data_IF_740711927362
#
_entry.id   IF_740711927362
#
_cell.length_a   1.000
_cell.length_b   1.000
_cell.length_c   1.000
_cell.angle_alpha   90.00
_cell.angle_beta   90.00
_cell.angle_gamma   90.00
#
_symmetry.space_group_name_H-M   'P 1'
#
loop_
_entity.id
_entity.type
_entity.pdbx_description
1 polymer ?
#
# COMPACT_ATOMS: atom_id res chain seq x y z
N UNK A 1 35.94 -11.73 -13.51
CA UNK A 1 34.56 -11.26 -13.02
C UNK A 1 35.24 -9.82 -12.11
N UNK A 2 34.72 -8.77 -12.61
CA UNK A 2 35.88 -7.67 -11.81
C UNK A 2 34.92 -7.35 -10.41
N UNK A 3 35.49 -7.24 -9.54
CA UNK A 3 35.33 -6.43 -8.10
C UNK A 3 34.56 -5.45 -8.54
N UNK A 4 33.88 -5.23 -7.67
CA UNK A 4 32.66 -3.61 -7.42
C UNK A 4 33.81 -2.20 -7.17
N UNK A 5 35.18 -2.71 -6.16
CA UNK A 5 36.15 -1.67 -6.20
C UNK A 5 36.52 -1.34 -7.60
N UNK A 6 37.02 -2.27 -7.88
CA UNK A 6 37.71 -2.45 -9.56
C UNK A 6 36.94 -1.25 -10.63
N UNK A 7 36.51 -1.40 -10.30
CA UNK A 7 35.13 -0.61 -10.85
C UNK A 7 34.51 0.66 -10.33
N UNK A 8 34.49 0.86 -9.86
CA UNK A 8 34.22 2.08 -9.05
C UNK A 8 36.13 2.90 -9.49
N UNK A 9 37.11 2.26 -9.12
CA UNK A 9 38.63 2.98 -9.64
C UNK A 9 38.62 3.48 -10.97
N UNK A 10 38.18 2.61 -12.13
CA UNK A 10 37.82 3.09 -13.30
C UNK A 10 36.71 3.46 -13.88
N UNK A 11 35.75 4.17 -13.05
CA UNK A 11 34.87 4.98 -13.04
C UNK A 11 34.62 6.19 -13.11
N UNK A 12 34.52 7.11 -14.14
CA UNK A 12 34.89 8.71 -13.76
C UNK A 12 33.60 9.50 -12.65
N UNK A 13 32.26 8.97 -12.90
CA UNK A 13 31.46 9.08 -12.53
C UNK A 13 30.57 7.85 -11.52
N UNK A 14 29.33 8.54 -10.77
CA UNK A 14 28.17 7.23 -10.21
C UNK A 14 27.36 6.71 -11.51
N UNK A 15 27.41 7.68 -12.01
CA UNK A 15 26.22 7.56 -13.76
C UNK A 15 26.43 6.39 -14.24
N UNK A 16 28.21 6.86 -14.65
CA UNK A 16 29.39 5.94 -15.57
C UNK A 16 28.68 4.29 -15.11
N UNK A 17 29.19 4.61 -13.91
CA UNK A 17 29.04 3.28 -13.01
C UNK A 17 28.65 2.22 -13.04
N UNK A 18 27.08 3.34 -12.68
CA UNK A 18 25.81 2.47 -12.50
C UNK A 18 25.42 1.86 -13.94
N UNK A 19 25.72 2.24 -14.81
CA UNK A 19 25.46 1.76 -16.36
C UNK A 19 26.34 0.22 -16.80
N UNK A 20 27.59 0.66 -15.77
CA UNK A 20 28.50 -0.47 -15.89
C UNK A 20 27.97 -2.01 -15.11
N UNK A 21 27.56 -1.81 -14.26
CA UNK A 21 26.82 -2.57 -13.35
C UNK A 21 25.52 -3.42 -13.78
N UNK A 22 25.78 -4.50 -14.20
CA UNK A 22 24.61 -5.39 -14.30
C UNK A 22 24.06 -6.21 -13.50
N UNK A 23 22.59 -6.41 -13.37
CA UNK A 23 21.43 -7.18 -12.35
C UNK A 23 22.90 -8.61 -11.72
N UNK A 24 23.13 -9.40 -13.10
CA UNK A 24 24.13 -10.15 -13.05
C UNK A 24 25.54 -10.13 -11.63
N UNK A 25 26.13 -9.18 -11.89
CA UNK A 25 27.17 -8.25 -11.33
C UNK A 25 26.70 -8.35 -10.09
N UNK A 26 25.48 -7.77 -9.77
CA UNK A 26 24.92 -7.44 -8.09
C UNK A 26 24.45 -9.01 -7.38
N UNK A 27 23.98 -9.93 -8.09
CA UNK A 27 23.80 -11.01 -7.54
C UNK A 27 24.91 -11.92 -6.98
N UNK A 28 25.87 -11.63 -7.55
CA UNK A 28 27.02 -12.47 -7.78
C UNK A 28 27.82 -11.55 -6.54
N UNK A 29 28.00 -10.60 -6.58
CA UNK A 29 28.23 -9.84 -4.97
C UNK A 29 27.60 -9.94 -3.53
N UNK A 30 26.19 -9.91 -4.17
CA UNK A 30 25.26 -10.45 -2.80
C UNK A 30 25.68 -11.84 -1.97
N UNK A 31 26.01 -12.62 -3.01
CA UNK A 31 26.11 -14.17 -3.17
C UNK A 31 27.40 -14.31 -2.27
N UNK A 32 28.58 -13.19 -2.74
CA UNK A 32 29.99 -13.76 -2.44
C UNK A 32 30.23 -12.77 -1.49
N UNK A 33 29.34 -11.70 -0.74
CA UNK A 33 29.64 -10.84 0.48
C UNK A 33 29.01 -11.65 1.40
N UNK A 34 27.71 -12.74 1.06
CA UNK A 34 26.69 -13.69 2.22
C UNK A 34 27.80 -14.93 2.76
N UNK A 35 28.95 -15.26 1.55
CA UNK A 35 30.03 -16.16 1.77
C UNK A 35 30.71 -15.93 2.85
N UNK A 36 30.92 -14.13 2.62
CA UNK A 36 32.21 -14.10 4.04
C UNK A 36 31.79 -13.63 4.98
N UNK A 37 30.21 -13.62 5.44
CA UNK A 37 29.59 -13.53 6.92
C UNK A 37 30.15 -14.58 7.62
N UNK A 38 30.65 -14.21 8.59
CA UNK A 38 31.47 -15.20 9.60
C UNK A 38 29.95 -15.68 10.45
N UNK A 39 29.93 -16.85 11.00
CA UNK A 39 28.54 -16.95 11.66
C UNK A 39 28.42 -16.83 13.14
N UNK A 40 29.60 -16.27 13.69
CA UNK A 40 30.10 -15.27 14.92
C UNK A 40 29.85 -13.94 14.77
N UNK A 41 29.85 -13.28 13.21
CA UNK A 41 29.34 -12.04 13.37
C UNK A 41 27.44 -12.04 13.42
N UNK A 42 27.00 -13.06 12.54
CA UNK A 42 25.49 -13.42 12.89
C UNK A 42 25.06 -13.44 14.47
N UNK A 43 25.62 -14.25 15.25
CA UNK A 43 25.60 -14.51 16.42
C UNK A 43 25.55 -12.99 16.85
N UNK A 44 26.76 -12.13 16.85
CA UNK A 44 27.34 -10.89 17.64
C UNK A 44 26.25 -9.74 17.72
N UNK A 45 25.42 -10.21 16.39
CA UNK A 45 24.77 -8.86 15.81
C UNK A 45 23.22 -9.17 16.40
N UNK A 46 22.79 -10.58 16.44
CA UNK A 46 21.56 -10.83 17.48
C UNK A 46 21.95 -10.43 18.80
N UNK A 47 22.96 -10.89 19.35
CA UNK A 47 23.59 -10.34 20.96
C UNK A 47 23.15 -9.33 21.52
N UNK A 48 23.63 -7.90 20.01
CA UNK A 48 23.62 -6.49 20.31
C UNK A 48 21.94 -5.95 20.12
N UNK A 49 21.40 -6.74 19.64
CA UNK A 49 19.96 -6.52 19.19
C UNK A 49 19.30 -7.16 20.13
N UNK A 50 20.42 -7.86 21.34
CA UNK A 50 18.82 -7.88 22.73
C UNK A 50 18.49 -9.36 22.04
N UNK A 51 18.52 -10.26 21.25
CA UNK A 51 17.72 -11.38 20.85
C UNK A 51 18.91 -12.44 21.20
N UNK A 52 19.89 -12.16 21.86
CA UNK A 52 20.83 -13.03 22.15
C UNK A 52 20.78 -13.78 23.04
N UNK A 53 20.29 -15.08 22.68
CA UNK A 53 20.35 -16.08 23.78
C UNK A 53 21.59 -16.41 24.66
N UNK A 54 21.13 -15.79 25.90
CA UNK A 54 22.38 -16.20 27.22
C UNK A 54 21.69 -17.84 27.47
N UNK A 55 20.95 -18.41 26.61
CA UNK A 55 20.34 -19.30 26.90
C UNK A 55 21.30 -20.62 25.71
N UNK A 56 22.48 -21.45 25.90
CA UNK A 56 22.21 -22.65 24.89
C UNK A 56 21.63 -22.61 23.89
N UNK A 57 22.09 -22.30 22.61
CA UNK A 57 21.44 -22.61 21.30
C UNK A 57 20.80 -24.17 21.56
N UNK A 58 19.84 -24.27 21.85
CA UNK A 58 19.69 -25.95 21.97
C UNK A 58 19.54 -26.18 20.04
N UNK A 59 20.86 -26.92 19.66
CA UNK A 59 20.64 -27.24 18.27
C UNK A 59 19.24 -28.20 18.14
N UNK A 60 18.32 -27.35 17.77
CA UNK A 60 17.62 -27.75 17.03
C UNK A 60 17.85 -28.38 15.52
N UNK A 61 18.35 -29.53 15.83
CA UNK A 61 18.02 -30.41 14.77
C UNK A 61 16.42 -30.07 13.96
N UNK A 62 16.81 -30.14 12.35
CA UNK A 62 15.49 -29.76 11.64
C UNK A 62 15.08 -31.36 12.48
N UNK A 63 14.21 -31.51 13.44
CA UNK A 63 13.22 -32.75 13.78
C UNK A 63 12.15 -32.20 12.81
N UNK A 64 11.78 -33.86 12.04
CA UNK A 64 10.61 -33.77 11.03
C UNK A 64 9.34 -33.69 11.78
N UNK A 65 9.10 -31.96 11.66
CA UNK A 65 7.30 -32.13 12.25
C UNK A 65 6.46 -32.60 13.98
N UNK A 66 6.93 -33.37 14.29
CA UNK A 66 6.18 -34.32 15.25
C UNK A 66 6.79 -33.30 16.71
N UNK A 67 7.70 -32.71 16.94
CA UNK A 67 7.91 -31.77 18.03
C UNK A 67 7.00 -30.70 18.46
N UNK A 68 6.52 -30.00 17.36
CA UNK A 68 6.01 -28.92 17.50
C UNK A 68 4.39 -29.08 18.01
N UNK A 69 3.76 -30.78 17.66
CA UNK A 69 2.73 -31.10 18.65
C UNK A 69 2.76 -31.31 20.11
N UNK A 70 4.27 -32.05 20.16
CA UNK A 70 4.50 -32.39 21.77
C UNK A 70 4.36 -31.55 22.77
N UNK A 71 4.78 -30.25 22.54
CA UNK A 71 5.09 -29.10 23.47
C UNK A 71 3.58 -28.66 23.81
N UNK A 72 2.67 -28.73 22.14
CA UNK A 72 1.32 -27.95 22.41
C UNK A 72 0.61 -28.58 22.97
N UNK A 73 0.51 -30.38 23.15
CA UNK A 73 0.27 -30.94 24.19
C UNK A 73 0.26 -30.82 25.68
N UNK A 74 1.69 -31.19 26.29
CA UNK A 74 2.12 -30.57 27.24
C UNK A 74 1.48 -28.99 28.21
N UNK A 75 1.37 -28.43 27.01
CA UNK A 75 0.66 -27.18 27.14
C UNK A 75 -0.37 -26.80 27.57
N UNK A 76 -1.35 -27.58 26.40
CA UNK A 76 -2.90 -27.73 27.01
C UNK A 76 -3.00 -28.24 28.79
N UNK A 77 -2.55 -29.60 28.65
CA UNK A 77 -2.11 -30.56 29.84
C UNK A 77 -2.31 -29.81 31.27
N UNK A 78 -1.18 -28.12 31.13
CA UNK A 78 -0.28 -27.93 32.07
C UNK A 78 -1.44 -26.70 32.24
N UNK A 79 -2.40 -25.93 30.77
CA UNK A 79 -3.23 -24.49 31.16
C UNK A 79 -5.18 -25.72 31.86
N UNK A 80 -4.77 -27.02 31.87
CA UNK A 80 -6.13 -27.56 32.09
C UNK A 80 -7.41 -27.05 31.15
N UNK A 81 -6.56 -26.57 29.92
CA UNK A 81 -7.84 -26.54 28.57
C UNK A 81 -8.71 -28.23 28.54
N UNK A 82 -10.05 -28.10 28.40
CA UNK A 82 -10.69 -29.52 27.59
C UNK A 82 -10.74 -29.24 26.44
N UNK A 83 -9.44 -29.11 25.66
CA UNK A 83 -9.63 -28.92 24.04
C UNK A 83 -8.27 -29.79 23.35
N UNK A 84 -8.38 -30.71 22.71
CA UNK A 84 -7.14 -31.77 22.11
C UNK A 84 -6.48 -30.51 21.27
N UNK A 85 -5.76 -30.87 21.06
CA UNK A 85 -4.47 -30.03 19.92
C UNK A 85 -4.84 -30.12 18.47
N UNK A 86 -5.16 -30.74 18.57
CA UNK A 86 -6.50 -30.70 16.77
C UNK A 86 -7.10 -29.66 16.61
N UNK A 87 -8.27 -29.99 17.64
CA UNK A 87 -8.97 -28.86 17.68
C UNK A 87 -8.41 -27.25 18.18
N UNK A 88 -7.60 -27.73 18.65
CA UNK A 88 -6.96 -26.06 18.89
C UNK A 88 -5.83 -25.98 17.58
N UNK A 89 -5.50 -26.52 16.36
CA UNK A 89 -4.64 -26.32 15.21
C UNK A 89 -5.65 -26.04 14.21
N UNK A 90 -6.81 -26.49 13.76
CA UNK A 90 -7.63 -26.45 13.60
C UNK A 90 -8.82 -25.34 13.99
N UNK A 91 -8.76 -24.96 14.47
CA UNK A 91 -9.82 -23.65 14.88
C UNK A 91 -10.60 -22.94 13.88
N UNK A 92 -9.81 -22.86 12.80
CA UNK A 92 -10.10 -21.91 11.93
C UNK A 92 -10.58 -22.77 10.52
N UNK A 93 -10.74 -24.07 10.65
CA UNK A 93 -10.79 -24.27 9.30
C UNK A 93 -12.36 -24.54 9.26
N UNK A 94 -12.93 -24.18 10.22
CA UNK A 94 -14.22 -23.58 9.87
C UNK A 94 -14.58 -22.47 9.10
N UNK A 95 -13.44 -21.78 9.34
CA UNK A 95 -14.04 -20.04 8.76
C UNK A 95 -13.61 -20.14 7.57
N UNK A 96 -14.94 -19.59 6.51
CA UNK A 96 -14.24 -19.72 5.18
C UNK A 96 -13.08 -18.42 5.04
N UNK A 97 -12.10 -18.65 4.12
CA UNK A 97 -10.84 -18.20 4.09
C UNK A 97 -10.77 -17.64 2.39
N UNK A 98 -11.75 -18.30 1.37
CA UNK A 98 -12.17 -17.87 0.73
C UNK A 98 -14.10 -17.59 0.33
N UNK A 99 -14.17 -16.48 0.03
CA UNK A 99 -15.68 -16.69 -0.29
C UNK A 99 -15.78 -17.58 -1.26
N UNK A 100 -16.80 -18.19 -1.13
CA UNK A 100 -16.97 -19.42 -2.24
C UNK A 100 -18.08 -18.39 -3.52
N UNK A 101 -17.72 -17.93 -4.36
CA UNK A 101 -18.41 -17.59 -5.64
C UNK A 101 -18.10 -18.70 -6.02
N UNK A 102 -19.42 -19.14 -6.71
CA UNK A 102 -19.26 -19.73 -8.21
C UNK A 102 -18.57 -19.91 -8.88
N UNK A 103 -18.41 -20.67 -10.36
CA UNK A 103 -18.28 -19.86 -11.65
C UNK A 103 -19.15 -18.95 -12.08
N UNK A 104 -19.88 -17.76 -11.32
CA UNK A 104 -20.14 -16.74 -11.83
C UNK A 104 -19.36 -15.25 -10.48
N UNK A 105 -18.65 -15.75 -9.91
CA UNK A 105 -17.51 -14.79 -9.43
C UNK A 105 -17.64 -13.69 -10.10
N UNK A 106 -17.23 -13.63 -11.40
CA UNK A 106 -16.72 -12.68 -12.43
C UNK A 106 -17.88 -11.96 -12.77
N UNK A 107 -18.87 -12.69 -12.48
CA UNK A 107 -20.12 -11.49 -13.29
C UNK A 107 -20.91 -10.85 -11.70
N UNK A 108 -20.23 -11.00 -10.45
CA UNK A 108 -20.74 -10.26 -9.31
C UNK A 108 -19.81 -9.36 -8.90
N UNK A 109 -18.37 -9.43 -8.94
CA UNK A 109 -17.41 -8.64 -9.19
C UNK A 109 -17.61 -7.85 -10.65
N UNK A 110 -17.89 -7.66 -11.60
CA UNK A 110 -18.28 -7.12 -12.49
C UNK A 110 -19.46 -6.31 -11.96
N UNK A 111 -20.52 -7.06 -11.46
CA UNK A 111 -21.68 -6.30 -10.68
C UNK A 111 -21.40 -5.31 -9.79
N UNK A 112 -20.56 -5.72 -9.07
CA UNK A 112 -20.19 -4.61 -8.36
C UNK A 112 -19.30 -3.60 -8.32
N UNK A 113 -18.68 -3.20 -9.57
CA UNK A 113 -17.60 -2.53 -10.23
C UNK A 113 -17.96 -1.93 -11.09
N UNK A 114 -19.47 -2.41 -12.22
CA UNK A 114 -19.65 -2.22 -12.99
C UNK A 114 -20.98 -1.17 -13.35
N UNK A 115 -20.78 -1.01 -11.17
CA UNK A 115 -22.25 -0.01 -11.11
C UNK A 115 -21.64 1.28 -12.22
N UNK A 116 -22.60 2.15 -13.25
CA UNK A 116 -22.67 2.86 -14.21
C UNK A 116 -22.28 4.10 -12.80
N UNK A 117 -22.44 4.45 -12.04
CA UNK A 117 -22.17 5.41 -10.75
C UNK A 117 -20.64 5.08 -10.63
N UNK A 118 -19.42 4.39 -10.79
CA UNK A 118 -18.52 4.29 -9.89
C UNK A 118 -17.01 4.54 -11.29
N UNK A 119 -17.71 3.85 -13.21
CA UNK A 119 -16.49 3.77 -13.62
C UNK A 119 -16.08 5.06 -14.24
N UNK A 120 -14.65 5.13 -14.03
CA UNK A 120 -14.03 6.12 -14.64
C UNK A 120 -12.73 5.11 -14.96
N UNK A 121 -13.26 4.55 -16.43
CA UNK A 121 -12.09 3.77 -17.06
C UNK A 121 -10.89 5.02 -17.79
N UNK A 122 -9.58 4.92 -16.94
CA UNK A 122 -9.03 5.53 -17.57
C UNK A 122 -8.43 4.44 -18.30
N UNK A 123 -8.33 4.89 -19.48
CA UNK A 123 -7.16 3.87 -21.02
C UNK A 123 -5.49 3.59 -20.57
N UNK A 124 -5.43 2.69 -20.35
CA UNK A 124 -4.05 1.93 -20.36
C UNK A 124 -3.17 2.67 -21.30
N UNK A 125 -2.82 3.94 -21.78
CA UNK A 125 -1.72 3.93 -22.52
C UNK A 125 -0.07 3.57 -21.75
N UNK A 126 0.41 2.92 -22.70
CA UNK A 126 1.96 2.39 -22.06
C UNK A 126 2.81 3.70 -22.11
N UNK A 127 3.62 4.31 -21.21
CA UNK A 127 4.38 5.27 -20.87
C UNK A 127 5.38 5.12 -21.32
N UNK A 128 6.46 5.39 -22.14
CA UNK A 128 7.53 5.59 -22.31
C UNK A 128 7.59 7.03 -21.20
N UNK A 129 8.98 7.00 -21.04
CA UNK A 129 9.34 8.36 -19.90
C UNK A 129 9.40 9.50 -20.57
N UNK A 130 8.32 10.50 -20.59
CA UNK A 130 8.43 11.52 -20.46
C UNK A 130 8.08 12.50 -19.68
N UNK A 131 9.16 13.35 -18.67
CA UNK A 131 8.85 13.92 -17.88
C UNK A 131 7.78 14.81 -18.62
N UNK A 132 6.56 14.92 -18.17
CA UNK A 132 5.45 16.29 -18.22
C UNK A 132 5.19 16.53 -17.01
N UNK A 133 5.14 18.11 -17.24
CA UNK A 133 4.83 18.88 -15.97
C UNK A 133 3.56 18.90 -16.27
N UNK A 134 2.18 18.20 -14.74
CA UNK A 134 1.16 18.54 -14.56
C UNK A 134 0.53 19.54 -14.65
N UNK A 135 0.49 19.83 -15.66
CA UNK A 135 -0.42 21.27 -16.55
C UNK A 135 -1.92 20.46 -16.25
N UNK A 136 -2.45 20.62 -14.83
CA UNK A 136 -3.86 20.94 -14.72
C UNK A 136 -4.54 21.84 -15.23
N UNK A 137 -5.45 21.49 -16.48
CA UNK A 137 -6.46 22.42 -16.72
C UNK A 137 -7.62 22.68 -15.72
N UNK A 138 -7.34 24.56 -15.88
CA UNK A 138 -8.70 24.92 -14.94
C UNK A 138 -9.55 24.35 -14.87
N UNK A 139 -10.56 23.68 -13.44
CA UNK A 139 -11.91 22.85 -13.57
C UNK A 139 -13.13 24.11 -13.99
N UNK A 140 -14.01 23.85 -15.30
CA UNK A 140 -14.92 24.77 -15.50
C UNK A 140 -15.61 24.70 -14.19
N UNK A 141 -16.29 26.50 -14.36
CA UNK A 141 -16.76 26.70 -13.00
C UNK A 141 -18.50 25.47 -12.95
N UNK A 142 -18.74 25.68 -13.94
CA UNK A 142 -20.01 24.48 -14.11
C UNK A 142 -19.65 23.06 -13.60
N UNK A 143 -18.59 22.78 -13.76
CA UNK A 143 -18.01 21.41 -13.02
C UNK A 143 -17.66 21.63 -11.40
N UNK A 144 -17.38 22.84 -11.16
CA UNK A 144 -16.97 22.74 -9.46
C UNK A 144 -18.33 22.58 -8.81
N UNK A 145 -19.50 23.10 -9.35
CA UNK A 145 -20.97 23.46 -8.58
C UNK A 145 -21.60 22.51 -8.98
N UNK A 146 -21.22 20.65 -9.97
CA UNK A 146 -22.17 20.14 -10.39
C UNK A 146 -21.40 18.93 -9.42
N UNK A 147 -20.23 19.28 -8.64
CA UNK A 147 -19.19 18.36 -7.90
C UNK A 147 -19.86 18.60 -6.71
N UNK A 148 -20.11 19.44 -6.70
CA UNK A 148 -20.42 20.08 -4.51
C UNK A 148 -21.82 19.36 -4.96
N UNK A 149 -22.73 19.60 -6.14
CA UNK A 149 -24.01 19.00 -5.80
C UNK A 149 -24.11 17.58 -5.63
N UNK A 150 -23.21 16.75 -6.30
CA UNK A 150 -23.36 15.43 -6.43
C UNK A 150 -22.49 15.03 -4.84
N UNK A 151 -21.66 15.74 -4.34
CA UNK A 151 -20.97 15.55 -2.78
C UNK A 151 -22.13 15.80 -1.78
N UNK A 152 -23.05 17.11 -1.76
CA UNK A 152 -24.37 17.40 -0.82
C UNK A 152 -24.86 15.84 -1.04
N UNK A 153 -25.65 15.42 -2.28
CA UNK A 153 -26.11 14.51 -2.50
C UNK A 153 -26.23 13.09 -2.05
N UNK A 154 -24.47 12.99 -1.91
CA UNK A 154 -24.10 11.85 -1.17
C UNK A 154 -24.08 11.54 0.19
N UNK A 155 -23.48 13.01 0.21
CA UNK A 155 -23.60 12.89 2.47
C UNK A 155 -25.34 12.86 2.69
N UNK A 156 -26.28 13.27 2.30
CA UNK A 156 -27.70 13.36 2.46
C UNK A 156 -27.89 11.44 2.37
N UNK A 157 -28.01 11.26 1.28
CA UNK A 157 -27.64 9.66 1.45
C UNK A 157 -27.32 8.79 2.07
N UNK A 158 -25.71 9.34 2.52
CA UNK A 158 -25.02 8.61 3.93
C UNK A 158 -25.74 8.75 5.42
N UNK A 159 -25.68 7.99 5.84
CA UNK A 159 -26.50 7.53 7.76
C UNK A 159 -26.65 9.16 8.19
N UNK A 160 -27.71 9.29 8.84
CA UNK A 160 -28.34 10.23 9.64
C UNK A 160 -27.45 10.84 10.94
N UNK A 161 -26.36 9.78 11.31
CA UNK A 161 -25.42 10.55 12.07
C UNK A 161 -24.44 11.12 12.23
N UNK A 162 -24.56 12.00 12.14
CA UNK A 162 -22.78 12.85 12.28
C UNK A 162 -22.13 13.76 11.20
N UNK A 163 -23.00 13.75 9.88
CA UNK A 163 -22.74 14.45 8.46
C UNK A 163 -23.12 15.87 8.81
N UNK A 164 -23.35 16.91 9.82
CA UNK A 164 -23.72 18.16 9.81
C UNK A 164 -22.70 18.91 9.88
N UNK A 165 -20.97 19.20 10.07
CA UNK A 165 -20.25 19.47 9.95
C UNK A 165 -19.63 19.58 8.34
N UNK A 166 -19.92 18.45 7.65
CA UNK A 166 -19.48 18.03 6.33
C UNK A 166 -20.53 18.75 5.51
N UNK A 167 -21.62 18.89 5.96
CA UNK A 167 -23.03 19.68 4.95
C UNK A 167 -22.50 21.07 5.26
N UNK A 168 -21.97 21.66 6.34
CA UNK A 168 -21.61 23.28 6.80
C UNK A 168 -20.44 23.40 5.74
N UNK A 169 -19.76 22.63 5.49
CA UNK A 169 -18.23 23.05 4.79
C UNK A 169 -18.73 22.76 3.78
N UNK A 170 -19.47 21.95 2.95
CA UNK A 170 -20.07 21.92 1.41
C UNK A 170 -20.30 23.26 1.06
N UNK A 171 -21.34 23.63 1.70
CA UNK A 171 -22.41 24.74 1.77
C UNK A 171 -21.62 25.99 1.48
N UNK A 172 -20.74 26.05 2.34
CA UNK A 172 -19.50 27.47 3.09
C UNK A 172 -18.42 27.23 1.53
N UNK A 173 -18.24 26.13 1.03
CA UNK A 173 -17.37 25.95 -0.27
C UNK A 173 -18.27 26.64 -1.42
N UNK A 174 -19.73 26.38 -1.76
CA UNK A 174 -21.03 26.65 -2.41
C UNK A 174 -21.03 28.06 -2.33
N UNK A 175 -21.03 28.55 -1.73
CA UNK A 175 -20.84 30.75 -1.20
C UNK A 175 -19.80 31.05 -1.24
N UNK A 176 -18.60 30.46 -0.94
CA UNK A 176 -17.19 31.05 -1.21
C UNK A 176 -17.23 31.47 -2.93
N UNK A 177 -17.48 30.00 -3.49
CA UNK A 177 -17.59 29.95 -5.49
C UNK A 177 -18.24 30.83 -5.67
N UNK A 178 -19.99 31.38 -5.29
CA UNK A 178 -20.96 31.70 -5.94
C UNK A 178 -20.36 33.51 -5.88
N UNK A 179 -19.77 33.88 -4.37
CA UNK A 179 -19.03 34.78 -4.14
C UNK A 179 -18.02 35.51 -5.06
N UNK A 180 -17.38 34.29 -5.60
CA UNK A 180 -16.08 35.01 -6.32
C UNK A 180 -16.45 35.02 -7.55
N UNK A 181 -17.93 34.18 -8.03
CA UNK A 181 -18.61 34.56 -9.39
C UNK A 181 -18.87 36.02 -9.55
N UNK A 182 -19.82 36.29 -8.38
CA UNK A 182 -20.14 37.82 -8.37
C UNK A 182 -18.86 38.52 -8.67
N UNK A 183 -18.21 38.70 -7.60
CA UNK A 183 -16.63 39.76 -8.16
C UNK A 183 -16.23 40.03 -9.20
N UNK A 184 -15.83 38.23 -9.56
CA UNK A 184 -15.22 38.40 -11.19
C UNK A 184 -16.37 38.97 -11.68
N UNK A 185 -17.98 39.10 -11.99
CA UNK A 185 -18.64 39.54 -12.72
C UNK A 185 -18.82 41.09 -12.82
N UNK A 186 -18.51 41.40 -11.01
CA UNK A 186 -18.43 43.07 -11.19
C UNK A 186 -17.34 43.40 -11.47
N UNK A 187 -16.42 42.85 -11.40
CA UNK A 187 -14.91 43.62 -11.89
C UNK A 187 -14.75 43.63 -13.81
N UNK A 188 -15.69 42.71 -14.06
CA UNK A 188 -15.32 42.37 -15.67
C UNK A 188 -16.69 43.44 -16.01
N UNK A 189 -17.48 43.64 -15.10
CA UNK A 189 -18.56 44.85 -15.76
C UNK A 189 -18.10 46.63 -15.51
N UNK A 190 -17.35 46.27 -14.28
CA UNK A 190 -16.43 47.88 -14.15
C UNK A 190 -15.37 48.33 -15.63
N UNK A 191 -14.81 46.99 -15.50
CA UNK A 191 -13.44 47.55 -16.89
C UNK A 191 -14.33 47.46 -17.98
N UNK A 192 -15.41 47.62 -18.07
CA UNK A 192 -16.44 47.89 -19.34
C UNK A 192 -16.87 48.78 -19.89
N UNK A 193 -16.61 49.92 -18.63
CA UNK A 193 -17.84 51.18 -18.37
C UNK A 193 -16.20 51.86 -18.73
N UNK A 194 -15.02 51.42 -18.94
CA UNK A 194 -13.85 52.48 -19.02
C UNK A 194 -13.57 52.54 -20.17
N UNK A 195 -14.20 52.07 -21.10
CA UNK A 195 -13.98 52.43 -22.87
C UNK A 195 -14.69 52.07 -23.78
#
# INVERSE_FOLDING_TARGET
>A
MSNLVAKINNSSSATELSKSITVLDAIYWIEQAWSQVKDSTITKCFAKAGLGTDSEIIKTEPSESNESETWLQQLIEHVGVQITTAEYMNFDDSFPTEETYGNDWEQHLLAQHLNPATINVSTFKDQSDVEEETSASPVSLSEALNTLEGLRKTILSSSPDGHEKMLQHVNGLTELIEKNIVTTKLKAADNKLLT
#
